data_IF_410140490895
#
_entry.id   IF_410140490895
#
_cell.length_a   1.000
_cell.length_b   1.000
_cell.length_c   1.000
_cell.angle_alpha   90.00
_cell.angle_beta   90.00
_cell.angle_gamma   90.00
#
_symmetry.space_group_name_H-M   'P 1'
#
loop_
_entity.id
_entity.type
_entity.pdbx_description
1 polymer ?
#
# COMPACT_ATOMS: atom_id res chain seq x y z
N UNK A 1 4.09 -26.11 -40.90
CA UNK A 1 2.26 -25.51 -40.76
C UNK A 1 1.92 -25.90 -39.53
N UNK A 2 2.50 -27.41 -39.26
CA UNK A 2 2.13 -28.21 -37.49
C UNK A 2 3.11 -27.25 -36.62
N UNK A 3 4.55 -27.22 -37.08
CA UNK A 3 5.17 -26.61 -35.74
C UNK A 3 5.18 -24.86 -35.24
N UNK A 4 4.03 -24.40 -35.85
CA UNK A 4 4.20 -22.78 -35.49
C UNK A 4 2.57 -22.82 -34.30
N UNK A 5 2.25 -23.86 -34.12
CA UNK A 5 1.17 -24.00 -33.34
C UNK A 5 1.35 -24.41 -31.79
N UNK A 6 2.84 -24.77 -31.46
CA UNK A 6 3.15 -25.81 -30.75
C UNK A 6 3.72 -24.54 -29.27
N UNK A 7 4.54 -23.34 -30.07
CA UNK A 7 4.90 -22.44 -29.58
C UNK A 7 3.99 -21.42 -28.16
N UNK A 8 2.64 -21.30 -29.22
CA UNK A 8 2.15 -20.61 -28.50
C UNK A 8 0.83 -20.89 -27.49
N UNK A 9 0.70 -22.29 -27.12
CA UNK A 9 0.05 -22.92 -26.36
C UNK A 9 0.62 -22.85 -24.80
N UNK A 10 1.76 -22.37 -24.61
CA UNK A 10 2.13 -22.30 -23.14
C UNK A 10 2.38 -21.10 -22.01
N UNK A 11 1.11 -19.60 -22.81
CA UNK A 11 1.16 -18.72 -22.24
C UNK A 11 -0.07 -18.83 -21.17
N UNK A 12 -0.16 -19.97 -20.17
CA UNK A 12 -1.92 -20.17 -19.52
C UNK A 12 -1.32 -18.75 -18.59
N UNK A 13 -2.01 -17.56 -18.82
CA UNK A 13 -2.23 -16.01 -18.47
C UNK A 13 -2.86 -16.53 -17.24
N UNK A 14 -2.23 -16.86 -15.69
CA UNK A 14 -2.32 -16.84 -14.51
C UNK A 14 -3.34 -15.41 -14.11
N UNK A 15 -4.85 -15.90 -14.20
CA UNK A 15 -5.58 -14.99 -14.02
C UNK A 15 -5.80 -15.11 -12.48
N UNK A 16 -4.91 -14.61 -11.76
CA UNK A 16 -4.50 -14.02 -10.17
C UNK A 16 -5.10 -12.57 -9.82
N UNK A 17 -5.94 -12.48 -9.44
CA UNK A 17 -6.40 -10.95 -8.55
C UNK A 17 -4.89 -10.23 -8.53
N UNK A 18 -3.76 -10.62 -8.60
CA UNK A 18 -2.38 -10.26 -7.54
C UNK A 18 -1.48 -9.83 -9.30
N UNK A 19 -0.63 -9.40 -9.35
CA UNK A 19 -0.01 -9.08 -10.14
C UNK A 19 1.25 -10.25 -10.25
N UNK A 20 1.81 -10.73 -11.38
CA UNK A 20 2.58 -11.70 -11.83
C UNK A 20 4.09 -10.97 -10.89
N UNK A 21 4.67 -12.35 -10.12
CA UNK A 21 5.47 -11.94 -9.63
C UNK A 21 7.06 -11.97 -10.12
N UNK A 22 6.70 -10.94 -11.02
CA UNK A 22 8.12 -10.83 -12.04
C UNK A 22 9.19 -9.46 -11.61
N UNK A 23 10.08 -9.91 -11.98
CA UNK A 23 11.54 -8.36 -11.78
C UNK A 23 10.31 -7.15 -11.73
N UNK A 24 9.62 -6.74 -12.72
CA UNK A 24 8.79 -5.24 -12.25
C UNK A 24 8.32 -5.74 -11.35
N UNK A 25 7.63 -6.50 -10.65
CA UNK A 25 6.38 -6.39 -9.22
C UNK A 25 7.81 -6.01 -8.07
N UNK A 26 9.24 -6.27 -8.10
CA UNK A 26 9.90 -5.72 -7.09
C UNK A 26 10.60 -4.22 -7.42
N UNK A 27 10.46 -4.17 -8.33
CA UNK A 27 10.97 -2.55 -8.64
C UNK A 27 9.77 -1.50 -8.56
N UNK A 28 8.60 -1.91 -8.75
CA UNK A 28 7.17 -0.90 -8.62
C UNK A 28 7.15 -1.20 -6.67
N UNK A 29 7.04 -1.90 -6.14
CA UNK A 29 6.96 -2.42 -4.58
C UNK A 29 8.29 -1.57 -4.29
N UNK A 30 9.12 -1.40 -4.83
CA UNK A 30 11.06 -0.50 -3.75
C UNK A 30 10.26 0.92 -4.14
N UNK A 31 9.95 1.12 -5.58
CA UNK A 31 9.79 2.89 -5.85
C UNK A 31 8.31 3.07 -4.90
N UNK A 32 7.28 2.08 -4.94
CA UNK A 32 6.11 2.49 -3.97
C UNK A 32 6.62 2.72 -2.65
N UNK A 33 7.57 2.03 -1.87
CA UNK A 33 8.18 1.93 -0.33
C UNK A 33 8.86 3.29 -0.37
N UNK A 34 9.62 3.80 -1.39
CA UNK A 34 10.21 5.01 -1.06
C UNK A 34 9.87 6.47 -1.27
N UNK A 35 8.29 6.23 -2.28
CA UNK A 35 7.35 7.09 -2.75
C UNK A 35 6.35 7.48 -1.50
N UNK A 36 6.42 6.02 -0.33
CA UNK A 36 5.41 6.46 0.67
C UNK A 36 6.42 7.54 1.51
N UNK A 37 7.14 7.25 1.75
CA UNK A 37 8.21 8.58 2.73
C UNK A 37 8.53 9.82 1.85
N UNK A 38 8.96 9.82 1.00
CA UNK A 38 9.41 10.69 0.15
C UNK A 38 8.29 11.71 -0.23
N UNK A 39 6.77 10.92 -0.73
CA UNK A 39 5.60 11.55 -0.81
C UNK A 39 4.68 12.43 0.29
N UNK A 40 5.04 11.53 1.57
CA UNK A 40 4.63 11.89 2.50
C UNK A 40 5.08 12.75 3.07
N UNK A 41 6.46 13.27 3.31
CA UNK A 41 7.34 14.46 3.53
C UNK A 41 6.58 15.67 2.62
N UNK A 42 6.66 15.10 0.87
CA UNK A 42 6.54 16.39 0.14
C UNK A 42 4.91 16.79 0.32
N UNK A 43 3.76 16.53 0.61
CA UNK A 43 2.45 16.78 1.22
C UNK A 43 2.62 17.14 2.34
N UNK A 44 3.44 16.94 3.37
CA UNK A 44 3.42 17.28 4.60
C UNK A 44 4.39 18.93 4.99
N UNK A 45 5.23 18.86 4.32
CA UNK A 45 6.44 19.81 4.21
C UNK A 45 5.89 20.78 3.25
N UNK A 46 6.58 20.41 2.06
CA UNK A 46 5.86 21.47 1.09
C UNK A 46 4.57 21.98 0.66
N UNK A 47 3.58 21.56 1.23
CA UNK A 47 2.38 22.65 0.94
C UNK A 47 2.19 23.11 2.24
N UNK A 48 3.39 22.89 3.55
CA UNK A 48 2.77 23.32 4.98
C UNK A 48 1.54 23.05 5.37
N UNK A 49 0.77 21.69 4.99
CA UNK A 49 -0.52 21.43 5.36
C UNK A 49 -0.37 20.67 6.80
N UNK A 50 0.64 20.31 7.23
CA UNK A 50 1.60 19.67 8.65
C UNK A 50 0.83 18.13 8.24
N UNK A 51 1.57 17.63 9.26
CA UNK A 51 1.28 15.47 9.25
C UNK A 51 0.01 15.51 9.52
N UNK A 52 -0.94 16.27 10.43
CA UNK A 52 -2.25 16.39 10.16
C UNK A 52 -3.32 15.88 9.36
N UNK A 53 -3.25 17.09 9.21
CA UNK A 53 -3.94 17.14 7.63
C UNK A 53 -3.67 16.39 6.56
N UNK A 54 -2.34 16.14 5.96
CA UNK A 54 -1.93 14.94 5.15
C UNK A 54 -2.13 13.68 5.40
N UNK A 55 -1.97 13.49 6.84
CA UNK A 55 -2.63 12.04 7.18
C UNK A 55 -3.55 12.03 6.78
N UNK A 56 -4.87 12.61 7.14
CA UNK A 56 -6.68 12.54 6.60
C UNK A 56 -6.70 12.68 5.07
N UNK A 57 -5.87 13.37 3.94
CA UNK A 57 -5.84 13.39 3.02
C UNK A 57 -5.40 11.83 1.85
N UNK A 58 -4.21 11.61 2.57
CA UNK A 58 -4.23 10.00 2.05
C UNK A 58 -5.01 9.24 2.67
N UNK A 59 -5.23 9.29 3.90
CA UNK A 59 -6.37 8.27 4.46
C UNK A 59 -7.47 8.39 3.85
N UNK A 60 -8.07 9.33 3.22
CA UNK A 60 -9.03 9.67 2.06
C UNK A 60 -8.87 8.87 0.85
N UNK A 61 -7.39 9.29 0.52
CA UNK A 61 -6.90 8.61 -1.43
C UNK A 61 -6.90 7.10 -0.96
N UNK A 62 -6.48 6.50 0.77
CA UNK A 62 -6.62 5.08 0.32
C UNK A 62 -8.08 4.58 0.24
N UNK A 63 -8.71 4.86 1.13
CA UNK A 63 -10.08 4.64 1.14
C UNK A 63 -10.36 4.33 -0.33
N UNK A 64 -10.57 5.64 -0.69
CA UNK A 64 -11.07 5.75 -2.34
C UNK A 64 -10.76 4.43 -2.87
N UNK A 65 -9.15 4.73 -3.03
CA UNK A 65 -8.71 3.31 -4.01
C UNK A 65 -8.54 1.98 -3.64
N UNK A 66 -8.69 1.78 -2.48
CA UNK A 66 -9.00 0.80 -1.60
C UNK A 66 -10.19 -0.04 -2.14
N UNK A 67 -11.25 1.01 -1.84
CA UNK A 67 -12.71 0.92 -2.15
C UNK A 67 -12.97 0.29 -3.58
N UNK A 68 -12.48 1.23 -4.57
CA UNK A 68 -12.38 1.22 -5.90
C UNK A 68 -11.82 -0.30 -6.21
N UNK A 69 -10.50 -0.52 -5.82
CA UNK A 69 -10.19 -2.26 -5.51
C UNK A 69 -10.94 -2.98 -5.09
N UNK A 70 -11.65 -2.78 -4.37
CA UNK A 70 -12.94 -4.40 -3.63
C UNK A 70 -13.88 -4.20 -4.47
N UNK A 71 -14.23 -3.11 -5.07
CA UNK A 71 -15.51 -3.16 -6.14
C UNK A 71 -15.37 -3.58 -7.49
N UNK A 72 -13.83 -3.77 -7.63
CA UNK A 72 -13.36 -4.01 -8.94
C UNK A 72 -13.91 -5.49 -9.10
N UNK A 73 -14.82 -6.08 -10.45
CA UNK A 73 -14.97 -7.25 -10.53
C UNK A 73 -13.78 -7.95 -10.79
N UNK A 74 -12.84 -7.21 -11.77
CA UNK A 74 -11.63 -7.74 -12.86
C UNK A 74 -10.55 -7.51 -12.31
N UNK A 75 -9.40 -8.02 -12.12
CA UNK A 75 -7.61 -7.45 -11.55
C UNK A 75 -7.34 -5.95 -12.80
N UNK A 76 -7.49 -5.39 -11.98
CA UNK A 76 -6.88 -4.09 -12.87
C UNK A 76 -5.10 -3.07 -11.97
N UNK A 77 -4.47 -3.85 -12.70
CA UNK A 77 -3.30 -3.86 -11.42
C UNK A 77 -3.04 -1.83 -11.75
N UNK A 78 -3.61 -1.33 -12.22
CA UNK A 78 -3.33 0.33 -12.23
C UNK A 78 -3.85 0.45 -10.86
N UNK A 79 -5.36 0.31 -10.42
CA UNK A 79 -6.13 0.04 -8.72
C UNK A 79 -5.33 -0.59 -7.97
N UNK A 80 -4.35 -1.79 -8.35
CA UNK A 80 -4.18 -2.57 -7.16
C UNK A 80 -2.84 -1.53 -6.88
N UNK A 81 -1.89 -1.40 -7.55
CA UNK A 81 -0.79 -0.52 -7.39
C UNK A 81 -0.94 1.07 -6.78
N UNK A 82 -1.95 1.33 -7.41
CA UNK A 82 -2.61 2.76 -6.13
C UNK A 82 -2.78 2.32 -5.14
N UNK A 83 -3.82 1.25 -4.95
CA UNK A 83 -3.80 1.18 -3.30
C UNK A 83 -2.74 0.74 -2.62
N UNK A 84 -1.97 -0.16 -3.03
CA UNK A 84 -0.33 -0.56 -2.50
C UNK A 84 0.40 1.09 -2.45
N UNK A 85 0.37 2.10 -2.87
CA UNK A 85 1.05 3.52 -3.11
C UNK A 85 0.40 4.06 -1.80
N UNK A 86 -0.69 3.81 -1.56
CA UNK A 86 -2.02 4.90 -0.83
C UNK A 86 -1.58 4.02 0.68
N UNK A 87 -1.35 2.65 0.41
CA UNK A 87 -1.00 2.26 1.73
C UNK A 87 0.43 2.46 2.63
N UNK A 88 0.95 2.74 1.44
CA UNK A 88 2.57 2.94 2.08
C UNK A 88 2.53 4.47 2.15
N UNK A 89 1.77 5.55 1.68
CA UNK A 89 1.65 6.96 1.87
C UNK A 89 0.93 7.26 3.62
N UNK A 90 0.14 6.33 3.51
CA UNK A 90 -0.74 6.32 4.97
C UNK A 90 -0.05 6.17 5.90
N UNK A 91 0.84 4.67 5.45
CA UNK A 91 1.47 4.26 6.75
C UNK A 91 2.46 5.23 7.06
N UNK A 92 3.65 5.75 6.34
CA UNK A 92 4.43 6.80 6.63
C UNK A 92 3.60 7.58 7.53
N UNK A 93 2.93 8.38 7.23
CA UNK A 93 2.08 9.59 7.41
C UNK A 93 1.52 9.48 8.56
N UNK A 94 0.67 8.45 9.18
CA UNK A 94 0.44 7.86 10.47
C UNK A 94 1.66 7.60 11.48
N UNK A 95 2.42 6.93 10.90
CA UNK A 95 3.50 6.81 11.68
C UNK A 95 4.35 7.68 12.40
N UNK A 96 4.33 9.00 11.06
CA UNK A 96 4.89 10.59 11.80
C UNK A 96 3.97 11.21 12.07
N UNK A 97 2.79 11.03 12.28
CA UNK A 97 1.88 11.43 13.08
C UNK A 97 2.03 11.36 14.76
N UNK A 98 1.98 9.89 14.56
CA UNK A 98 2.02 9.26 16.09
C UNK A 98 3.35 9.67 16.98
N UNK A 99 4.54 10.04 16.02
CA UNK A 99 5.77 9.92 16.61
C UNK A 99 5.82 11.41 16.78
N UNK A 100 5.28 12.45 15.98
CA UNK A 100 5.47 13.90 16.27
C UNK A 100 4.76 14.84 16.52
N UNK A 101 3.66 14.40 16.14
CA UNK A 101 1.90 15.46 16.64
C UNK A 101 1.48 14.69 18.28
N UNK A 102 1.36 13.74 17.98
CA UNK A 102 1.16 13.14 19.40
C UNK A 102 2.51 13.59 20.49
N UNK A 103 3.44 14.20 20.31
CA UNK A 103 4.71 14.18 21.44
C UNK A 103 5.17 12.81 21.70
N UNK A 104 4.94 11.41 21.31
CA UNK A 104 5.16 10.22 22.34
C UNK A 104 6.33 10.05 22.31
N UNK A 105 7.21 10.31 21.14
CA UNK A 105 8.35 10.16 20.82
C UNK A 105 8.57 8.62 19.95
N UNK A 106 9.65 8.36 19.22
CA UNK A 106 9.90 6.81 18.26
C UNK A 106 9.45 6.22 19.26
N UNK A 107 10.00 5.44 20.45
CA UNK A 107 10.00 4.42 20.68
C UNK A 107 8.59 3.97 21.09
N UNK A 108 7.68 5.26 22.11
CA UNK A 108 6.83 4.96 22.26
C UNK A 108 5.37 4.90 21.03
N UNK A 109 5.82 5.76 20.06
CA UNK A 109 5.04 5.30 18.84
C UNK A 109 4.97 3.74 17.99
N UNK A 110 6.44 3.26 18.06
CA UNK A 110 6.55 2.31 17.66
C UNK A 110 6.12 1.43 18.46
N UNK A 111 5.77 0.92 19.48
CA UNK A 111 5.45 -0.15 20.28
C UNK A 111 4.01 0.10 19.94
N UNK A 112 3.43 1.41 20.58
CA UNK A 112 1.58 1.61 19.85
C UNK A 112 1.39 0.67 18.62
N UNK A 113 1.92 1.18 17.54
CA UNK A 113 1.95 0.27 15.74
C UNK A 113 2.16 -1.19 16.20
N UNK A 114 3.37 -1.43 17.29
CA UNK A 114 3.79 -2.99 16.96
C UNK A 114 2.26 -3.68 18.11
N UNK A 115 2.04 -3.11 18.30
CA UNK A 115 0.53 -3.67 19.74
C UNK A 115 -0.70 -3.60 18.56
N UNK A 116 -0.80 -2.67 17.81
CA UNK A 116 -1.92 -2.64 17.07
C UNK A 116 -1.60 -4.00 15.40
N UNK A 117 -0.19 -4.19 15.35
CA UNK A 117 -0.30 -5.40 14.60
C UNK A 117 -0.48 -6.54 15.21
N UNK A 118 -0.24 -6.42 16.74
CA UNK A 118 -0.58 -8.07 17.04
C UNK A 118 -1.95 -8.06 17.60
N UNK A 119 -2.65 -7.35 17.75
CA UNK A 119 -4.21 -7.07 18.10
C UNK A 119 -5.02 -6.99 16.51
N UNK A 120 -4.32 -6.97 15.20
CA UNK A 120 -5.05 -7.49 14.36
C UNK A 120 -4.78 -8.51 13.78
N UNK A 121 -3.88 -9.63 14.18
CA UNK A 121 -3.16 -10.35 13.96
C UNK A 121 -4.18 -11.50 15.29
N UNK A 122 -4.29 -10.88 16.11
CA UNK A 122 -5.48 -11.55 17.14
C UNK A 122 -6.82 -11.68 17.14
N UNK A 123 -7.23 -11.06 16.47
CA UNK A 123 -8.36 -10.65 15.42
C UNK A 123 -8.75 -11.42 14.34
N UNK A 124 -7.68 -11.42 13.75
CA UNK A 124 -7.51 -12.29 12.41
C UNK A 124 -7.86 -14.01 13.06
N UNK A 125 -7.13 -14.11 14.02
CA UNK A 125 -6.88 -15.89 14.64
C UNK A 125 -8.45 -16.15 15.26
N UNK A 126 -8.58 -15.17 15.82
CA UNK A 126 -10.41 -15.19 16.40
C UNK A 126 -11.16 -15.29 15.24
N UNK A 127 -11.44 -14.88 14.51
CA UNK A 127 -11.99 -15.03 13.27
C UNK A 127 -11.73 -16.33 11.79
N UNK A 128 -10.93 -16.83 12.10
CA UNK A 128 -10.45 -17.87 11.44
C UNK A 128 -10.01 -19.30 12.40
#
# INVERSE_FOLDING_TARGET
MAELQDEQAGASHFAGKVAAVTFAFWVIKICATTLGEAGGDALSMTFKLGYEASSWIFFAFFVVTAALQIGAKKYQPFLYWLAVVGTTLVGTTVADMMSRSFKLGYPQASLILLGAVFACLAVWRLAT
#
